data_IF_958675073184
#
_entry.id   IF_958675073184
#
_cell.length_a   1.000
_cell.length_b   1.000
_cell.length_c   1.000
_cell.angle_alpha   90.00
_cell.angle_beta   90.00
_cell.angle_gamma   90.00
#
_symmetry.space_group_name_H-M   'P 1'
#
loop_
_entity.id
_entity.type
_entity.pdbx_description
1 polymer ?
#
# COMPACT_ATOMS: atom_id res chain seq x y z
N UNK A 1 21.41 -6.66 15.74
CA UNK A 1 21.45 -5.77 15.07
C UNK A 1 19.62 -6.48 15.23
N UNK A 2 18.53 -5.49 15.10
CA UNK A 2 17.25 -5.48 14.90
C UNK A 2 16.50 -5.82 13.51
N UNK A 3 16.72 -7.36 13.23
CA UNK A 3 15.79 -8.09 11.73
C UNK A 3 14.26 -7.00 11.90
N UNK A 4 13.82 -6.61 13.38
CA UNK A 4 12.11 -5.93 13.31
C UNK A 4 11.64 -4.77 12.61
N UNK A 5 12.90 -4.11 11.36
CA UNK A 5 12.42 -3.53 11.05
C UNK A 5 11.35 -2.82 9.68
N UNK A 6 11.28 -4.86 9.10
CA UNK A 6 10.83 -4.76 7.96
C UNK A 6 9.44 -4.72 7.73
N UNK A 7 8.18 -4.25 8.40
CA UNK A 7 6.89 -3.55 8.69
C UNK A 7 7.38 -2.19 8.48
N UNK A 8 7.91 -1.37 9.38
CA UNK A 8 8.28 -0.20 8.76
C UNK A 8 8.72 0.26 7.37
N UNK A 9 9.94 -0.41 6.87
CA UNK A 9 10.49 -0.21 5.72
C UNK A 9 9.30 -0.62 4.33
N UNK A 10 8.14 -1.53 4.83
CA UNK A 10 7.34 -1.40 3.69
C UNK A 10 5.87 -0.57 3.97
N UNK A 11 5.69 0.06 5.01
CA UNK A 11 5.17 1.08 5.12
C UNK A 11 5.69 2.42 4.69
N UNK A 12 7.12 2.63 4.64
CA UNK A 12 7.71 3.89 3.90
C UNK A 12 7.46 3.18 2.24
N UNK A 13 7.85 2.51 1.27
CA UNK A 13 7.66 1.97 0.55
C UNK A 13 6.53 2.27 -0.32
N UNK A 14 4.93 1.78 0.34
CA UNK A 14 3.72 2.95 0.26
C UNK A 14 3.61 4.13 0.29
N UNK A 15 3.88 4.57 1.34
CA UNK A 15 4.04 6.14 1.43
C UNK A 15 4.67 6.65 0.09
N UNK A 16 5.74 6.03 -0.02
CA UNK A 16 6.65 7.00 -1.41
C UNK A 16 6.13 6.43 -2.50
N UNK A 17 5.30 5.54 -2.75
CA UNK A 17 4.00 5.22 -4.10
C UNK A 17 3.26 6.04 -3.93
N UNK A 18 2.61 6.69 -2.71
CA UNK A 18 1.21 7.77 -2.98
C UNK A 18 2.14 8.88 -2.92
N UNK A 19 3.11 9.28 -2.55
CA UNK A 19 3.61 10.73 -3.03
C UNK A 19 3.74 10.96 -4.60
N UNK A 20 4.39 9.59 -5.61
CA UNK A 20 4.87 9.89 -6.57
C UNK A 20 2.84 10.09 -7.36
N UNK A 21 2.31 9.05 -6.95
CA UNK A 21 0.79 9.31 -7.59
C UNK A 21 0.25 10.90 -7.39
N UNK A 22 0.30 11.15 -6.27
CA UNK A 22 0.07 12.95 -5.97
C UNK A 22 0.82 13.96 -6.69
N UNK A 23 2.24 13.76 -6.63
CA UNK A 23 2.85 14.51 -8.04
C UNK A 23 2.59 14.36 -9.14
N UNK A 24 1.95 13.54 -9.24
CA UNK A 24 1.50 13.13 -10.94
C UNK A 24 -0.26 14.16 -10.85
N UNK A 25 -0.88 13.60 -10.32
CA UNK A 25 -2.45 14.34 -10.00
C UNK A 25 -2.27 15.49 -10.30
N UNK A 26 -0.83 16.53 -9.29
CA UNK A 26 -0.77 18.02 -9.26
C UNK A 26 -0.04 18.00 -10.64
N UNK A 27 0.59 17.47 -11.59
CA UNK A 27 1.14 17.46 -12.63
C UNK A 27 2.72 18.09 -12.39
N UNK A 28 3.16 17.79 -11.42
CA UNK A 28 4.46 17.57 -10.76
C UNK A 28 5.44 16.23 -10.87
N UNK A 29 4.96 15.09 -11.63
CA UNK A 29 5.23 13.83 -12.07
C UNK A 29 4.49 13.33 -13.23
N UNK A 30 5.04 12.11 -13.47
CA UNK A 30 4.71 11.48 -14.90
C UNK A 30 4.46 9.90 -14.59
N UNK A 31 3.95 9.54 -12.91
CA UNK A 31 4.23 8.43 -12.23
C UNK A 31 2.82 7.56 -12.83
N UNK A 32 2.41 6.65 -13.56
CA UNK A 32 1.54 6.29 -14.27
C UNK A 32 0.72 4.75 -13.35
N UNK A 33 1.23 4.85 -12.16
CA UNK A 33 1.06 3.47 -10.69
C UNK A 33 1.70 2.35 -11.48
N UNK A 34 1.58 1.70 -10.65
CA UNK A 34 2.03 -0.37 -11.12
C UNK A 34 0.68 -0.91 -10.37
N UNK A 35 1.36 -2.22 -11.09
CA UNK A 35 0.01 -3.26 -10.43
C UNK A 35 0.40 -3.55 -9.33
N UNK A 36 -0.67 -4.39 -8.09
CA UNK A 36 -0.32 -4.36 -7.00
C UNK A 36 0.78 -5.39 -6.54
N UNK A 37 1.31 -6.81 -7.62
CA UNK A 37 2.34 -6.92 -7.33
C UNK A 37 3.66 -6.77 -7.99
N UNK A 38 2.81 -5.59 -8.52
CA UNK A 38 4.67 -5.53 -9.01
C UNK A 38 5.04 -4.04 -8.16
N UNK A 39 4.60 -3.53 -7.40
CA UNK A 39 4.58 -2.25 -5.88
C UNK A 39 5.94 -3.42 -5.21
N UNK A 40 6.89 -2.57 -4.67
CA UNK A 40 7.61 -2.62 -3.76
C UNK A 40 7.45 -3.85 -2.28
N UNK A 41 5.84 -3.24 -2.13
CA UNK A 41 5.07 -3.55 -0.84
C UNK A 41 4.76 -5.21 -1.58
N UNK A 42 3.95 -5.28 -2.56
CA UNK A 42 3.21 -6.17 -3.71
C UNK A 42 4.41 -7.52 -3.48
N UNK A 43 5.14 -6.89 -3.49
CA UNK A 43 6.59 -8.15 -4.25
C UNK A 43 7.04 -8.82 -2.70
N UNK A 44 6.90 -7.75 -1.77
CA UNK A 44 6.97 -8.72 -0.39
C UNK A 44 6.21 -9.51 -0.08
N UNK A 45 4.45 -9.07 -0.26
CA UNK A 45 3.79 -9.80 0.11
C UNK A 45 3.54 -11.55 -0.86
N UNK A 46 4.43 -11.26 -1.74
CA UNK A 46 4.57 -12.64 -2.39
C UNK A 46 5.36 -13.19 -2.00
N UNK A 47 6.39 -12.48 -1.59
CA UNK A 47 7.37 -13.50 -1.23
C UNK A 47 8.00 -13.47 0.63
N UNK A 48 8.64 -12.76 1.12
CA UNK A 48 8.99 -12.72 2.02
C UNK A 48 8.24 -12.78 3.10
N UNK A 49 6.97 -11.75 2.48
CA UNK A 49 5.54 -11.37 3.91
C UNK A 49 5.01 -12.82 4.72
N UNK A 50 4.97 -13.68 3.73
CA UNK A 50 4.42 -14.75 4.58
C UNK A 50 5.13 -15.34 5.53
N UNK A 51 6.14 -15.66 5.24
CA UNK A 51 7.05 -16.65 5.89
C UNK A 51 7.45 -15.61 7.37
N UNK A 52 7.93 -14.53 6.80
CA UNK A 52 7.90 -13.42 8.34
C UNK A 52 7.16 -13.10 8.91
N UNK A 53 5.54 -12.91 8.60
CA UNK A 53 4.61 -13.02 9.75
C UNK A 53 4.10 -14.37 9.98
N UNK A 54 4.51 -15.77 9.67
CA UNK A 54 4.10 -16.95 9.94
C UNK A 54 5.42 -16.80 11.24
N UNK A 55 6.04 -17.08 11.33
CA UNK A 55 7.84 -16.34 12.14
C UNK A 55 7.26 -15.91 13.62
N UNK A 56 6.27 -14.79 13.38
CA UNK A 56 5.97 -13.80 14.83
C UNK A 56 4.95 -14.79 15.18
N UNK A 57 3.62 -15.72 14.64
CA UNK A 57 2.98 -16.42 15.32
C UNK A 57 1.78 -16.51 14.11
N UNK A 58 0.93 -17.55 14.60
CA UNK A 58 -0.31 -17.96 13.72
C UNK A 58 -1.18 -16.67 13.94
N UNK A 59 -1.35 -16.12 14.95
CA UNK A 59 -2.25 -14.88 14.55
C UNK A 59 -1.27 -13.85 13.85
N UNK A 60 -0.13 -13.35 13.64
CA UNK A 60 0.61 -12.53 12.85
C UNK A 60 -0.21 -13.09 11.66
N UNK A 61 0.20 -14.00 10.57
CA UNK A 61 -0.21 -14.74 9.37
C UNK A 61 -1.25 -14.19 9.24
N UNK A 62 -2.76 -14.53 9.90
CA UNK A 62 -3.99 -14.22 10.11
C UNK A 62 -4.03 -12.70 9.38
N UNK A 63 -3.37 -11.84 10.22
CA UNK A 63 -3.54 -10.21 10.24
C UNK A 63 -2.29 -9.82 8.60
N UNK A 64 -1.72 -10.39 8.26
CA UNK A 64 -1.14 -10.59 7.48
C UNK A 64 -1.93 -10.66 5.96
N UNK A 65 -1.98 -11.78 6.03
CA UNK A 65 -3.30 -12.34 5.17
C UNK A 65 -4.44 -11.03 4.74
N UNK A 66 -4.96 -10.21 6.23
CA UNK A 66 -5.97 -9.48 5.65
C UNK A 66 -5.12 -8.14 5.03
N UNK A 67 -4.19 -8.11 4.62
CA UNK A 67 -3.70 -6.60 3.77
C UNK A 67 -3.46 -7.15 2.44
N UNK A 68 -4.24 -7.97 1.72
CA UNK A 68 -3.84 -8.21 0.44
C UNK A 68 -5.12 -7.94 -0.59
N UNK A 69 -6.76 -7.99 -0.01
CA UNK A 69 -7.90 -6.96 -0.06
C UNK A 69 -7.38 -5.95 -0.18
N UNK A 70 -7.09 -5.02 0.88
CA UNK A 70 -7.21 -3.71 0.97
C UNK A 70 -6.10 -3.10 -0.02
N UNK A 71 -4.95 -3.72 -0.42
CA UNK A 71 -3.99 -3.45 -1.06
C UNK A 71 -4.21 -3.36 -2.96
N UNK A 72 -4.84 -4.84 -2.94
CA UNK A 72 -5.35 -4.38 -4.81
C UNK A 72 -6.28 -3.61 -4.74
N UNK A 73 -7.81 -3.26 -3.55
CA UNK A 73 -8.23 -1.85 -3.72
C UNK A 73 -7.80 -0.98 -3.87
N UNK A 74 -6.31 -0.54 -3.07
CA UNK A 74 -5.76 0.62 -3.13
C UNK A 74 -5.38 0.52 -4.65
N UNK A 75 -5.01 -0.09 -4.95
CA UNK A 75 -3.97 -0.09 -6.60
C UNK A 75 -5.66 0.46 -7.44
N UNK A 76 -6.75 -0.22 -7.36
CA UNK A 76 -7.81 -0.12 -8.41
C UNK A 76 -8.44 1.43 -8.21
N UNK A 77 -8.30 1.98 -7.09
CA UNK A 77 -8.73 2.98 -6.72
C UNK A 77 -7.10 4.25 -7.20
N UNK A 78 -6.02 4.33 -7.09
CA UNK A 78 -4.90 4.54 -7.71
C UNK A 78 -5.31 4.55 -9.43
N UNK A 79 -5.35 3.20 -10.22
CA UNK A 79 -5.29 3.58 -11.27
C UNK A 79 -6.91 4.11 -11.63
N UNK A 80 -8.15 4.57 -11.03
CA UNK A 80 -8.94 4.90 -11.34
C UNK A 80 -8.32 6.53 -10.73
N UNK A 81 -8.02 6.81 -10.28
CA UNK A 81 -7.43 8.55 -10.01
C UNK A 81 -6.72 8.76 -11.17
N UNK A 82 -6.14 8.01 -11.86
CA UNK A 82 -5.01 8.54 -12.58
C UNK A 82 -5.75 8.11 -14.26
N UNK A 83 -7.17 7.99 -14.27
CA UNK A 83 -8.14 7.93 -15.67
C UNK A 83 -8.78 9.00 -15.36
N UNK A 84 -9.27 9.43 -14.34
CA UNK A 84 -10.13 10.67 -14.22
C UNK A 84 -9.65 12.16 -14.63
N UNK A 85 -7.99 11.88 -14.13
CA UNK A 85 -7.26 12.74 -13.95
C UNK A 85 -6.86 12.66 -15.88
N UNK A 86 -6.72 11.62 -16.92
CA UNK A 86 -6.21 12.04 -17.96
C UNK A 86 -7.41 12.52 -18.75
N UNK A 87 -8.87 12.38 -18.14
CA UNK A 87 -9.67 13.03 -18.89
C UNK A 87 -10.79 14.00 -18.07
N UNK A 88 -9.98 14.43 -17.51
CA UNK A 88 -10.49 15.69 -16.47
C UNK A 88 -11.22 15.81 -15.39
N UNK A 89 -11.58 14.77 -15.13
CA UNK A 89 -12.79 14.48 -13.80
C UNK A 89 -12.20 14.69 -12.61
N UNK A 90 -12.27 16.01 -11.88
CA UNK A 90 -12.07 16.35 -10.55
C UNK A 90 -12.93 15.84 -9.92
N UNK A 91 -13.96 15.13 -9.79
CA UNK A 91 -15.07 14.53 -9.14
C UNK A 91 -14.37 13.30 -8.55
N UNK A 92 -14.42 12.66 -9.89
CA UNK A 92 -14.01 11.34 -9.59
C UNK A 92 -12.21 11.12 -9.02
N UNK A 93 -11.61 11.89 -9.58
CA UNK A 93 -10.45 12.12 -9.16
C UNK A 93 -9.59 12.32 -7.23
N UNK A 94 -11.56 13.57 -6.85
CA UNK A 94 -11.32 13.47 -5.83
C UNK A 94 -11.56 12.47 -4.76
N UNK A 95 -13.07 11.20 -5.51
CA UNK A 95 -13.41 10.52 -4.76
C UNK A 95 -12.92 8.92 -4.34
N UNK A 96 -11.90 9.16 -5.89
CA UNK A 96 -10.46 7.95 -5.90
C UNK A 96 -9.62 8.12 -4.80
N UNK A 97 -9.50 9.94 -4.80
CA UNK A 97 -7.91 9.78 -3.65
C UNK A 97 -8.88 9.56 -2.31
N UNK A 98 -9.91 10.01 -2.32
CA UNK A 98 -10.70 9.59 -0.53
C UNK A 98 -10.76 8.20 -0.47
N UNK A 99 -10.87 7.61 -1.38
CA UNK A 99 -10.12 5.81 -1.11
C UNK A 99 -9.63 5.08 -1.11
N UNK A 100 -8.31 5.92 -1.59
CA UNK A 100 -7.48 5.55 -1.38
C UNK A 100 -6.25 6.14 -0.12
N UNK A 101 -6.75 7.39 0.69
CA UNK A 101 -6.32 7.60 1.94
C UNK A 101 -7.06 6.79 2.95
N UNK A 102 -8.36 6.14 2.57
CA UNK A 102 -9.10 5.33 3.84
C UNK A 102 -8.09 3.79 3.67
N UNK A 103 -8.06 3.47 2.55
CA UNK A 103 -6.72 1.95 2.32
C UNK A 103 -6.13 1.93 2.72
N UNK A 104 -5.36 3.09 2.68
CA UNK A 104 -3.83 3.79 3.32
C UNK A 104 -3.61 3.38 4.59
N UNK A 105 -4.45 4.08 4.81
CA UNK A 105 -4.77 4.08 6.87
C UNK A 105 -4.98 3.15 6.83
N UNK A 106 -5.45 1.70 6.52
CA UNK A 106 -5.98 0.10 6.90
C UNK A 106 -4.53 -0.67 6.39
N UNK A 107 -3.80 -0.73 5.34
CA UNK A 107 -2.81 -0.61 5.15
C UNK A 107 -1.33 -0.51 6.17
N UNK A 108 -1.36 0.65 6.55
CA UNK A 108 -0.81 1.41 7.57
C UNK A 108 -1.00 0.36 9.16
N UNK A 109 -1.73 0.88 9.27
CA UNK A 109 -2.51 0.01 10.80
C UNK A 109 -2.13 -1.42 10.84
N UNK A 110 -2.50 -2.00 9.52
CA UNK A 110 -2.63 -3.72 9.83
C UNK A 110 -0.67 -4.20 9.83
N UNK A 111 0.21 -2.88 9.14
CA UNK A 111 1.51 -2.83 9.18
C UNK A 111 2.28 -2.60 10.86
N UNK A 112 1.65 -1.83 11.31
CA UNK A 112 1.93 -1.27 12.62
C UNK A 112 1.52 -2.31 13.65
N UNK A 113 0.29 -2.70 13.61
CA UNK A 113 0.26 -4.29 14.25
C UNK A 113 0.94 -5.54 14.57
N UNK A 114 1.35 -5.45 12.82
CA UNK A 114 2.57 -6.46 12.56
C UNK A 114 3.52 -6.24 13.08
N UNK A 115 4.15 -5.25 13.42
CA UNK A 115 5.50 -4.62 13.78
C UNK A 115 5.25 -4.58 15.38
N UNK A 116 4.54 -4.05 16.03
CA UNK A 116 4.25 -4.49 17.26
C UNK A 116 4.19 -5.56 18.05
N UNK A 117 3.59 -6.63 17.30
CA UNK A 117 3.08 -8.16 17.52
C UNK A 117 5.06 -8.50 17.32
N UNK A 118 5.97 -7.97 16.56
CA UNK A 118 7.37 -8.84 16.30
C UNK A 118 8.08 -8.04 17.87
N UNK A 119 7.92 -7.48 18.56
CA UNK A 119 8.84 -6.89 19.84
C UNK A 119 8.58 -7.91 20.91
#
# INVERSE_FOLDING_TARGET
MSESAFFLRRMNDHIQYLGKLKATLEDKGDFQGSDHHSCKLGQWLDSDGPAQSSAISGEARRIFDSILEPHEQFHQASQHALDCKKIGDKSGMEEAMTEMFKLSAKLVDILMKLDTMSH
#
